data_IF_863497361820
#
_entry.id   IF_863497361820
#
_cell.length_a   1.000
_cell.length_b   1.000
_cell.length_c   1.000
_cell.angle_alpha   90.00
_cell.angle_beta   90.00
_cell.angle_gamma   90.00
#
_symmetry.space_group_name_H-M   'P 1'
#
loop_
_entity.id
_entity.type
_entity.pdbx_description
1 polymer ?
#
# COMPACT_ATOMS: atom_id res chain seq x y z
N UNK A 1 3.62 -19.72 -0.49
CA UNK A 1 4.28 -18.28 -0.57
C UNK A 1 3.02 -17.04 -1.43
N UNK A 2 2.74 -16.28 -0.99
CA UNK A 2 2.11 -15.75 -1.68
C UNK A 2 3.02 -14.15 -2.13
N UNK A 3 2.66 -14.04 -3.67
CA UNK A 3 3.59 -12.33 -4.04
C UNK A 3 3.01 -11.54 -3.62
N UNK A 4 3.44 -10.59 -2.94
CA UNK A 4 2.98 -8.84 -2.76
C UNK A 4 2.22 -8.32 -3.85
N UNK A 5 2.16 -8.87 -5.13
CA UNK A 5 1.41 -8.24 -6.54
C UNK A 5 -0.36 -8.52 -5.82
N UNK A 6 -0.34 -9.84 -5.38
CA UNK A 6 -1.71 -10.43 -5.27
C UNK A 6 -2.36 -10.00 -3.97
N UNK A 7 -1.73 -9.37 -3.06
CA UNK A 7 -2.00 -8.98 -2.07
C UNK A 7 -3.22 -7.36 -1.71
N UNK A 8 -4.14 -8.06 -0.94
CA UNK A 8 -5.18 -6.86 -1.09
C UNK A 8 -4.52 -5.53 -0.68
N UNK A 9 -3.43 -5.24 0.13
CA UNK A 9 -2.44 -4.22 0.33
C UNK A 9 -1.61 -3.81 -0.74
N UNK A 10 -1.64 -4.41 -1.76
CA UNK A 10 -0.90 -3.95 -3.06
C UNK A 10 -2.01 -2.91 -4.21
N UNK A 11 -1.86 -1.42 -3.94
CA UNK A 11 -2.69 -0.55 -4.69
C UNK A 11 -2.37 0.00 -5.99
N UNK A 12 -3.05 0.12 -6.21
CA UNK A 12 -2.37 1.51 -6.82
C UNK A 12 -2.47 3.01 -6.79
N UNK A 13 -1.49 3.50 -6.36
CA UNK A 13 -1.31 4.85 -5.77
C UNK A 13 -1.34 5.34 -7.09
N UNK A 14 -2.54 6.87 -7.17
CA UNK A 14 -2.23 7.44 -8.36
C UNK A 14 -1.74 9.27 -8.10
N UNK A 15 -0.80 9.37 -8.41
CA UNK A 15 -0.08 10.54 -8.72
C UNK A 15 -0.64 11.52 -9.69
N UNK A 16 -0.10 12.50 -9.77
CA UNK A 16 -0.63 13.84 -10.99
C UNK A 16 -0.26 13.39 -11.73
N UNK A 17 1.02 12.81 -11.96
CA UNK A 17 1.88 12.81 -13.56
C UNK A 17 1.56 10.98 -13.55
N UNK A 18 2.12 10.39 -12.55
CA UNK A 18 2.01 8.97 -12.70
C UNK A 18 1.01 8.22 -11.99
N UNK A 19 0.99 6.82 -12.09
CA UNK A 19 0.75 5.75 -11.25
C UNK A 19 1.57 4.69 -10.81
N UNK A 20 1.60 4.07 -9.61
CA UNK A 20 2.38 3.24 -8.93
C UNK A 20 1.85 1.99 -8.53
N UNK A 21 2.30 1.04 -8.64
CA UNK A 21 1.46 0.01 -7.30
C UNK A 21 1.82 0.01 -6.25
N UNK A 22 1.96 -0.09 -5.04
CA UNK A 22 2.73 -0.13 -4.20
C UNK A 22 1.91 -0.74 -2.68
N UNK A 23 2.79 -1.27 -2.20
CA UNK A 23 2.65 -2.28 -0.76
C UNK A 23 2.42 -1.13 0.34
N UNK A 24 0.88 -0.99 0.93
CA UNK A 24 -0.06 -0.08 1.87
C UNK A 24 0.33 -0.76 3.24
N UNK A 25 0.43 -2.28 3.33
CA UNK A 25 -0.18 -2.78 4.51
C UNK A 25 0.89 -2.08 5.78
N UNK A 26 1.95 -1.68 5.56
CA UNK A 26 2.54 -1.02 6.98
C UNK A 26 1.70 0.48 6.80
N UNK A 27 1.00 0.92 6.79
CA UNK A 27 0.19 2.23 6.50
C UNK A 27 -1.31 1.99 7.94
N UNK A 28 -1.16 2.63 9.09
CA UNK A 28 -1.79 2.02 10.18
C UNK A 28 -3.33 2.41 10.42
N UNK A 29 -3.66 3.40 8.76
CA UNK A 29 -5.29 3.78 9.05
C UNK A 29 -6.06 2.54 7.93
N UNK A 30 -5.10 1.59 7.19
CA UNK A 30 -5.46 0.98 6.29
C UNK A 30 -5.44 -0.79 6.62
N UNK A 31 -4.43 -0.51 7.87
CA UNK A 31 -4.38 -1.91 8.64
C UNK A 31 -5.47 -2.14 9.82
N UNK A 32 -5.60 -1.26 10.57
CA UNK A 32 -6.78 -1.27 11.78
C UNK A 32 -8.18 -0.77 11.19
N UNK A 33 -8.36 -0.70 9.80
CA UNK A 33 -9.98 -0.92 8.86
C UNK A 33 -10.16 0.85 9.00
N UNK A 34 -9.66 1.70 10.06
CA UNK A 34 -9.98 2.78 10.25
C UNK A 34 -10.33 3.74 8.79
N UNK A 35 -9.25 3.42 8.02
CA UNK A 35 -10.01 3.38 6.38
C UNK A 35 -10.35 2.22 5.68
N UNK A 36 -11.59 2.73 4.71
CA UNK A 36 -11.70 1.52 3.51
C UNK A 36 -10.60 1.85 2.97
N UNK A 37 -9.82 0.51 2.35
CA UNK A 37 -8.64 0.20 0.89
C UNK A 37 -9.39 0.00 0.31
N UNK A 38 -9.30 0.89 -0.84
CA UNK A 38 -9.58 0.90 -2.29
C UNK A 38 -8.44 0.45 -3.42
N UNK A 39 -8.84 -0.37 -4.28
CA UNK A 39 -7.69 -0.93 -5.55
C UNK A 39 -6.76 0.36 -5.89
N UNK A 40 -7.36 1.23 -5.95
CA UNK A 40 -6.94 2.76 -6.75
C UNK A 40 -6.86 3.77 -5.32
N UNK A 41 -5.77 4.62 -4.32
CA UNK A 41 -5.22 5.51 -3.75
C UNK A 41 -4.73 6.55 -4.41
N UNK A 42 -5.58 7.91 -4.16
CA UNK A 42 -4.40 8.83 -4.05
C UNK A 42 -3.11 9.12 -3.78
N UNK A 43 -2.44 9.88 -3.76
CA UNK A 43 -0.83 10.04 -3.61
C UNK A 43 -1.00 11.20 -2.45
N UNK A 44 -2.01 12.15 -2.42
CA UNK A 44 -2.44 13.35 -1.38
C UNK A 44 -3.05 12.44 0.02
N UNK A 45 -3.66 11.31 -0.45
CA UNK A 45 -4.54 10.58 0.46
C UNK A 45 -3.20 9.50 2.00
N UNK A 46 -2.28 9.18 0.83
CA UNK A 46 -1.19 8.81 2.20
C UNK A 46 -0.22 9.78 2.09
N UNK A 47 -0.04 10.84 1.67
CA UNK A 47 0.85 12.37 2.25
C UNK A 47 -0.16 12.95 3.58
N UNK A 48 -1.77 13.12 3.52
CA UNK A 48 -2.53 12.95 4.48
C UNK A 48 -2.24 11.81 6.10
N UNK A 49 -1.80 10.46 5.44
CA UNK A 49 -1.99 9.60 6.35
C UNK A 49 -0.87 9.17 6.77
N UNK A 50 0.33 9.38 6.07
CA UNK A 50 1.86 8.94 6.50
C UNK A 50 2.80 10.48 6.81
N UNK A 51 2.84 11.51 6.05
CA UNK A 51 3.48 12.86 5.84
C UNK A 51 4.31 12.28 4.48
N UNK A 52 5.31 13.09 4.05
CA UNK A 52 5.50 13.20 2.89
C UNK A 52 7.19 12.44 2.89
N UNK A 53 7.53 12.42 4.03
CA UNK A 53 8.71 11.75 4.33
C UNK A 53 8.86 10.24 4.35
N UNK A 54 7.85 10.25 5.19
CA UNK A 54 7.47 8.40 4.93
C UNK A 54 6.81 7.70 3.88
N UNK A 55 6.08 8.54 3.17
CA UNK A 55 5.90 8.36 1.92
C UNK A 55 6.64 7.96 0.64
N UNK A 56 7.96 8.93 0.53
CA UNK A 56 8.84 8.99 0.22
C UNK A 56 9.94 7.57 0.37
N UNK A 57 9.93 7.38 1.76
CA UNK A 57 10.52 6.51 2.43
C UNK A 57 10.41 4.41 1.86
N UNK A 58 8.77 5.09 1.84
CA UNK A 58 8.09 3.75 1.36
C UNK A 58 8.27 3.87 -0.15
N UNK A 59 8.48 4.74 -1.42
CA UNK A 59 8.74 4.69 -2.56
C UNK A 59 9.97 4.09 -3.09
N UNK A 60 10.92 4.82 -2.18
CA UNK A 60 12.59 4.91 -1.96
C UNK A 60 13.03 3.07 -1.76
N UNK A 61 11.95 1.89 -1.18
CA UNK A 61 11.79 0.97 -0.77
C UNK A 61 10.95 -0.23 -1.75
N UNK A 62 10.02 0.68 -2.49
CA UNK A 62 9.33 -0.09 -3.41
C UNK A 62 10.33 -0.41 -5.02
N UNK A 63 10.67 -1.06 -4.90
CA UNK A 63 11.15 -2.33 -5.67
C UNK A 63 10.51 -3.35 -6.18
N UNK A 64 10.04 -3.80 -7.03
CA UNK A 64 9.66 -5.49 -8.15
C UNK A 64 10.18 -6.44 -7.31
N UNK A 65 9.63 -7.27 -6.80
CA UNK A 65 9.66 -8.71 -6.15
C UNK A 65 10.21 -8.54 -5.07
N UNK A 66 9.83 -7.67 -3.84
CA UNK A 66 9.80 -8.20 -2.67
C UNK A 66 8.80 -9.39 -2.02
N UNK A 67 9.51 -10.09 -1.50
CA UNK A 67 8.44 -11.45 -0.61
C UNK A 67 7.37 -10.80 -0.09
N UNK A 68 5.95 -10.92 0.12
CA UNK A 68 4.94 -10.57 0.71
C UNK A 68 5.10 -10.09 2.21
N UNK A 69 4.98 -9.09 2.51
CA UNK A 69 4.65 -8.38 3.96
C UNK A 69 4.21 -9.10 4.68
N UNK A 70 3.96 -10.75 4.79
CA UNK A 70 3.28 -11.47 5.50
C UNK A 70 1.64 -11.59 6.66
N UNK A 71 1.12 -10.31 5.90
CA UNK A 71 -0.44 -9.60 5.51
C UNK A 71 -1.17 -9.98 4.76
N UNK A 72 -1.01 -11.66 5.00
CA UNK A 72 -2.34 -11.92 4.04
C UNK A 72 -3.67 -11.88 4.47
N UNK A 73 -4.62 -11.85 4.01
CA UNK A 73 -5.94 -12.23 4.96
C UNK A 73 -6.00 -14.03 5.43
N UNK A 74 -6.35 -14.32 6.45
CA UNK A 74 -6.68 -15.19 6.52
C UNK A 74 -8.04 -15.10 6.53
N UNK A 75 -8.84 -15.88 5.27
CA UNK A 75 -9.98 -15.96 4.87
C UNK A 75 -10.59 -15.50 5.97
N UNK A 76 -11.90 -14.61 5.16
CA UNK A 76 -13.27 -14.85 5.77
C UNK A 76 -13.99 -15.79 5.38
N UNK A 77 -13.69 -16.67 6.50
CA UNK A 77 -15.03 -17.85 6.98
C UNK A 77 -16.56 -17.32 7.25
#
# INVERSE_FOLDING_TARGET
>A
MGRCDSCRYYVTVKGQTASRRLCVAGVKAYRSGSRVLNDTVDVMELILVLGKEKLEAMIGRGGENKMACGEFEKGRT
#
